data_IF_290608432994
#
_entry.id   IF_290608432994
#
_cell.length_a   1.000
_cell.length_b   1.000
_cell.length_c   1.000
_cell.angle_alpha   90.00
_cell.angle_beta   90.00
_cell.angle_gamma   90.00
#
_symmetry.space_group_name_H-M   'P 1'
#
loop_
_entity.id
_entity.type
_entity.pdbx_description
1 polymer ?
#
# COMPACT_ATOMS: atom_id res chain seq x y z
N UNK A 1 -6.30 7.62 12.92
CA UNK A 1 -7.31 6.24 13.10
C UNK A 1 -8.73 7.60 12.21
N UNK A 2 -8.62 7.67 11.02
CA UNK A 2 -9.79 8.03 10.36
C UNK A 2 -10.39 6.78 9.43
N UNK A 3 -9.31 5.75 8.97
CA UNK A 3 -9.98 4.40 8.43
C UNK A 3 -10.29 3.09 9.14
N UNK A 4 -10.70 2.42 8.46
CA UNK A 4 -10.77 0.80 9.09
C UNK A 4 -9.68 -0.07 8.45
N UNK A 5 -9.34 -0.90 9.20
CA UNK A 5 -9.08 -2.03 8.45
C UNK A 5 -9.25 -2.63 6.78
N UNK A 6 -10.76 -2.80 7.29
CA UNK A 6 -11.92 -3.00 5.80
C UNK A 6 -11.65 -1.80 4.72
N UNK A 7 -11.77 -0.57 5.16
CA UNK A 7 -11.88 -0.04 4.03
C UNK A 7 -9.97 -0.09 3.76
N UNK A 8 -9.09 -0.24 4.09
CA UNK A 8 -8.32 0.24 3.73
C UNK A 8 -7.88 -1.04 2.70
N UNK A 9 -8.57 -1.92 3.18
CA UNK A 9 -8.09 -3.57 2.58
C UNK A 9 -9.04 -3.36 1.56
N UNK A 10 -10.56 -2.70 1.25
CA UNK A 10 -11.09 -2.40 -0.03
C UNK A 10 -10.21 -1.48 -1.36
N UNK A 11 -9.69 -0.33 -0.68
CA UNK A 11 -8.35 0.31 -1.32
C UNK A 11 -7.41 -0.25 -1.63
N UNK A 12 -6.44 -1.33 -0.93
CA UNK A 12 -5.74 -2.19 -1.01
C UNK A 12 -5.42 -2.63 -2.52
N UNK A 13 -6.92 -3.28 -2.45
CA UNK A 13 -6.91 -4.12 -3.57
C UNK A 13 -7.44 -3.58 -5.12
N UNK A 14 -7.73 -2.48 -4.72
CA UNK A 14 -7.97 -1.89 -5.75
C UNK A 14 -6.97 -0.79 -6.71
N UNK A 15 -5.73 -0.45 -5.78
CA UNK A 15 -4.32 -0.01 -6.10
C UNK A 15 -3.83 -1.09 -6.80
N UNK A 16 -3.64 -2.58 -6.12
CA UNK A 16 -3.21 -3.46 -6.48
C UNK A 16 -3.07 -4.31 -7.57
N UNK A 17 -4.43 -4.41 -8.02
CA UNK A 17 -5.44 -4.71 -9.11
C UNK A 17 -4.97 -3.24 -10.50
N UNK A 18 -4.74 -1.98 -10.04
CA UNK A 18 -4.03 -1.27 -11.22
C UNK A 18 -3.07 -1.56 -11.18
N UNK A 19 -1.73 -1.53 -10.14
CA UNK A 19 -0.43 -1.89 -10.87
C UNK A 19 -0.12 -3.27 -11.15
N UNK A 20 -0.89 -3.87 -11.27
CA UNK A 20 -0.26 -5.57 -11.61
C UNK A 20 -1.75 -6.18 -11.88
N UNK A 21 -2.80 -5.97 -12.22
CA UNK A 21 -3.87 -6.98 -12.46
C UNK A 21 -4.02 -8.03 -13.23
N UNK A 22 -2.70 -8.43 -13.97
CA UNK A 22 -2.34 -9.83 -14.87
C UNK A 22 -1.78 -10.55 -13.39
N UNK A 23 -1.39 -10.02 -12.26
CA UNK A 23 -0.18 -11.48 -11.18
C UNK A 23 -0.94 -11.11 -9.91
N UNK A 24 -2.08 -9.61 -9.93
CA UNK A 24 -3.24 -9.54 -8.34
C UNK A 24 -4.10 -10.77 -8.13
N UNK A 25 -4.36 -11.37 -7.09
CA UNK A 25 -5.18 -12.21 -6.67
C UNK A 25 -5.67 -11.56 -5.35
N UNK A 26 -6.89 -11.65 -4.97
CA UNK A 26 -6.75 -11.39 -2.94
C UNK A 26 -7.03 -11.77 -2.12
N UNK A 27 -6.02 -13.10 -2.55
CA UNK A 27 -5.20 -13.74 -1.75
C UNK A 27 -3.84 -13.25 -1.38
N UNK A 28 -3.48 -12.08 -1.90
CA UNK A 28 -1.94 -11.52 -2.23
C UNK A 28 -2.23 -10.26 -0.78
N UNK A 29 -3.40 -10.11 -0.34
CA UNK A 29 -3.44 -9.30 1.25
C UNK A 29 -3.33 -10.00 2.29
N UNK A 30 -2.17 -10.18 3.16
CA UNK A 30 -2.15 -10.96 3.92
C UNK A 30 -2.97 -10.13 5.32
N UNK A 31 -2.42 -8.87 5.89
CA UNK A 31 -2.74 -8.20 6.72
C UNK A 31 -2.29 -6.94 6.53
N UNK A 32 -3.43 -6.08 7.41
CA UNK A 32 -2.91 -4.81 7.25
C UNK A 32 -3.02 -3.99 8.87
N UNK A 33 -2.15 -3.11 9.29
CA UNK A 33 -2.06 -2.15 10.30
C UNK A 33 -1.82 -0.86 10.55
N UNK A 34 -2.26 -0.44 11.46
CA UNK A 34 -2.20 1.17 11.46
C UNK A 34 -0.89 1.18 12.10
N UNK A 35 -0.42 2.15 12.10
CA UNK A 35 1.00 2.85 12.46
C UNK A 35 0.34 4.64 13.38
N UNK A 36 0.68 5.03 14.07
CA UNK A 36 0.02 6.16 14.40
C UNK A 36 1.52 7.32 14.40
N UNK A 37 2.62 6.86 13.76
CA UNK A 37 3.93 7.34 13.48
C UNK A 37 4.43 6.53 13.13
N UNK A 38 4.59 6.97 11.74
CA UNK A 38 5.60 6.34 10.78
C UNK A 38 6.23 7.11 9.95
N UNK A 39 7.74 6.82 9.36
CA UNK A 39 8.40 7.98 9.23
C UNK A 39 8.19 7.59 7.63
N UNK A 40 7.48 8.34 6.57
CA UNK A 40 7.55 8.02 5.47
C UNK A 40 8.36 7.74 4.52
N UNK A 41 8.60 6.91 3.57
CA UNK A 41 9.96 6.85 2.60
C UNK A 41 9.51 8.21 1.43
N UNK A 42 7.99 8.52 0.96
CA UNK A 42 7.35 9.10 0.09
C UNK A 42 6.35 10.18 1.04
N UNK A 43 6.12 10.92 0.97
CA UNK A 43 7.50 12.15 0.89
C UNK A 43 8.58 12.04 1.84
N UNK A 44 9.47 11.85 1.79
CA UNK A 44 10.79 11.59 2.11
C UNK A 44 10.89 12.15 3.58
N UNK A 45 10.80 11.33 4.93
CA UNK A 45 11.31 11.79 6.25
C UNK A 45 10.44 12.92 6.99
N UNK A 46 9.16 12.59 6.00
CA UNK A 46 7.76 13.01 7.19
C UNK A 46 7.31 12.01 8.03
N UNK A 47 7.10 12.48 8.88
CA UNK A 47 6.51 11.33 10.06
C UNK A 47 4.94 11.71 9.79
N UNK A 48 4.02 10.91 9.79
CA UNK A 48 2.74 10.72 9.50
C UNK A 48 1.88 9.00 10.03
N UNK A 49 0.43 9.73 10.48
CA UNK A 49 -0.42 8.32 10.76
C UNK A 49 -0.19 7.20 9.42
N UNK A 50 0.04 6.18 9.14
CA UNK A 50 0.03 5.46 7.70
C UNK A 50 -1.00 3.58 8.76
N UNK A 51 -1.25 3.32 6.94
CA UNK A 51 -1.71 1.71 7.51
C UNK A 51 -0.61 1.32 6.09
N UNK A 52 -0.12 0.36 6.69
CA UNK A 52 0.91 -0.35 6.31
C UNK A 52 0.13 -1.98 5.87
N UNK A 53 0.37 -2.29 4.17
CA UNK A 53 -0.27 -3.29 4.15
C UNK A 53 0.45 -4.62 4.00
N UNK A 54 1.00 -5.95 4.19
CA UNK A 54 1.75 -6.81 4.11
C UNK A 54 1.05 -7.45 2.66
N UNK A 55 1.59 -7.50 1.48
CA UNK A 55 1.82 -8.08 0.32
C UNK A 55 2.16 -9.46 0.03
N UNK A 56 1.50 -10.82 0.16
CA UNK A 56 2.36 -11.85 -0.03
C UNK A 56 2.82 -11.84 -1.39
N UNK A 57 4.06 -12.50 -2.35
CA UNK A 57 4.25 -12.73 -2.91
C UNK A 57 4.23 -14.56 -3.09
N UNK A 58 3.68 -15.40 -3.48
CA UNK A 58 3.02 -16.60 -3.59
C UNK A 58 4.41 -17.28 -3.82
N UNK A 59 5.47 -17.11 -4.38
CA UNK A 59 6.73 -17.71 -4.86
C UNK A 59 7.89 -17.83 -4.15
N UNK A 60 7.86 -16.45 -3.07
CA UNK A 60 9.47 -15.99 -2.49
C UNK A 60 9.66 -16.01 -1.10
N UNK A 61 8.40 -16.41 -0.68
CA UNK A 61 7.70 -15.94 0.92
C UNK A 61 8.58 -14.37 1.72
N UNK A 62 8.66 -13.50 0.20
CA UNK A 62 8.75 -12.33 0.43
C UNK A 62 7.44 -11.28 0.96
N UNK A 63 7.63 -10.59 1.82
CA UNK A 63 7.13 -9.58 2.15
C UNK A 63 7.36 -8.16 1.40
N UNK A 64 6.76 -7.64 0.53
CA UNK A 64 6.08 -6.76 0.02
C UNK A 64 5.00 -5.73 0.77
N UNK A 65 5.37 -4.59 0.94
CA UNK A 65 4.68 -3.37 2.19
C UNK A 65 4.03 -2.50 0.94
N UNK A 66 2.52 -2.42 0.71
CA UNK A 66 1.75 -1.21 0.44
C UNK A 66 1.47 -0.04 1.93
N UNK A 67 1.73 1.42 1.64
CA UNK A 67 1.45 2.23 2.40
C UNK A 67 0.46 3.28 1.77
N UNK A 68 -0.14 3.48 3.16
CA UNK A 68 -1.24 4.49 2.50
C UNK A 68 -0.91 5.24 3.82
N UNK A 69 -1.50 6.97 3.45
CA UNK A 69 -1.92 8.01 4.06
C UNK A 69 -3.11 7.77 4.70
N UNK A 70 -2.82 7.60 6.55
CA UNK A 70 -4.79 7.65 6.98
C UNK A 70 -4.92 8.62 7.58
N UNK A 71 -4.28 10.24 6.71
CA UNK A 71 -5.10 11.32 6.62
C UNK A 71 -6.14 11.13 5.39
N UNK A 72 -5.65 10.90 4.11
CA UNK A 72 -6.46 10.65 2.67
C UNK A 72 -6.48 9.82 2.57
N UNK A 73 -6.28 8.38 3.13
CA UNK A 73 -6.63 6.99 2.27
C UNK A 73 -6.35 6.66 0.70
N UNK A 74 -5.00 7.27 0.40
CA UNK A 74 -4.31 7.35 -0.67
C UNK A 74 -3.39 6.52 -0.43
N UNK A 75 -2.65 5.63 -1.56
CA UNK A 75 -1.46 5.17 -1.47
C UNK A 75 -0.31 6.20 -1.56
N UNK A 76 0.78 5.95 -0.62
CA UNK A 76 1.80 6.45 -1.06
C UNK A 76 2.86 6.23 -1.80
N UNK A 77 3.49 4.44 -1.40
CA UNK A 77 4.58 3.87 -1.99
C UNK A 77 4.04 2.50 -1.85
N UNK A 78 4.59 1.80 -2.43
CA UNK A 78 4.99 0.33 -2.59
C UNK A 78 6.23 -0.23 -2.11
N UNK A 79 7.05 -0.53 -1.24
CA UNK A 79 7.94 -1.33 -1.08
C UNK A 79 8.04 -2.95 -1.44
N UNK A 80 9.03 -2.95 -2.17
CA UNK A 80 9.62 -5.11 -2.63
C UNK A 80 10.37 -5.39 -2.05
N UNK A 81 11.02 -6.56 -2.07
CA UNK A 81 11.25 -7.26 -0.92
C UNK A 81 12.72 -7.02 -1.38
N UNK A 82 13.21 -6.33 -2.35
CA UNK A 82 14.35 -5.91 -2.27
C UNK A 82 15.02 -4.44 -2.12
N UNK A 83 13.78 -3.96 -1.03
CA UNK A 83 13.73 -2.35 -0.10
C UNK A 83 13.80 -1.47 -1.59
N UNK A 84 13.15 -1.37 -2.87
CA UNK A 84 12.96 -1.00 -3.62
C UNK A 84 12.04 -0.01 -3.37
N UNK A 85 11.54 1.54 -3.42
CA UNK A 85 10.57 1.95 -2.99
C UNK A 85 10.24 2.28 -4.42
N UNK A 86 8.93 2.34 -4.92
CA UNK A 86 7.91 2.67 -5.95
C UNK A 86 6.78 3.83 -5.44
N UNK A 87 7.34 4.78 -5.81
CA UNK A 87 5.70 6.05 -5.56
C UNK A 87 4.92 5.72 -6.05
N UNK A 88 3.51 6.22 -5.80
CA UNK A 88 2.29 5.60 -6.44
C UNK A 88 1.85 6.71 -6.47
N UNK A 89 1.30 7.07 -7.89
CA UNK A 89 0.11 8.28 -8.45
C UNK A 89 -0.71 7.91 -9.10
N UNK A 90 -1.91 8.81 -9.20
CA UNK A 90 -3.25 8.57 -9.04
C UNK A 90 -3.60 9.20 -10.15
N UNK A 91 -3.78 8.83 -11.83
CA UNK A 91 -4.47 9.83 -12.70
C UNK A 91 -5.71 10.74 -12.56
N UNK A 92 -5.93 11.35 -13.94
CA UNK A 92 -7.34 11.92 -13.89
C UNK A 92 -8.50 10.81 -13.83
N UNK A 93 -8.16 9.57 -14.38
CA UNK A 93 -9.47 8.68 -14.00
C UNK A 93 -9.52 7.89 -12.73
N UNK A 94 -9.15 8.15 -11.59
CA UNK A 94 -8.66 7.86 -10.54
C UNK A 94 -8.34 6.27 -10.59
N UNK A 95 -6.75 5.84 -11.41
CA UNK A 95 -6.32 4.81 -11.90
C UNK A 95 -5.23 5.08 -10.92
N UNK A 96 -4.25 4.03 -10.35
CA UNK A 96 -3.23 4.12 -9.95
C UNK A 96 -2.01 3.66 -10.75
N UNK A 97 -0.77 4.36 -10.58
CA UNK A 97 0.46 3.36 -11.23
C UNK A 97 1.23 4.10 -10.85
#
# INVERSE_FOLDING_TARGET
MNYTEEQIFIRAKKVLKDLQQQYFKEENIEKAWFNDKDEVARPRGTIMPTWTIAVNEPIFETSEFLIFSDDTGEPLYYQNANMIIHEIQKDDNGNYY
#
